data_IF_500574413220
#
_entry.id   IF_500574413220
#
_cell.length_a   1.000
_cell.length_b   1.000
_cell.length_c   1.000
_cell.angle_alpha   90.00
_cell.angle_beta   90.00
_cell.angle_gamma   90.00
#
_symmetry.space_group_name_H-M   'P 1'
#
loop_
_entity.id
_entity.type
_entity.pdbx_description
1 polymer ?
#
# COMPACT_ATOMS: atom_id res chain seq x y z
N UNK A 1 -7.83 11.89 -6.09
CA UNK A 1 -7.59 10.56 -5.89
C UNK A 1 -8.54 10.26 -7.14
N UNK A 2 -7.84 9.46 -8.03
CA UNK A 2 -8.85 8.52 -9.62
C UNK A 2 -9.69 7.56 -8.72
N UNK A 3 -11.04 7.47 -9.46
CA UNK A 3 -11.54 6.18 -9.26
C UNK A 3 -10.85 4.54 -9.22
N UNK A 4 -10.07 4.68 -10.29
CA UNK A 4 -9.75 3.53 -10.60
C UNK A 4 -8.57 3.04 -9.95
N UNK A 5 -7.54 4.50 -9.01
CA UNK A 5 -6.39 4.32 -8.27
C UNK A 5 -7.08 4.05 -7.00
N UNK A 6 -8.49 4.00 -6.79
CA UNK A 6 -8.95 3.70 -5.06
C UNK A 6 -9.67 2.73 -4.79
N UNK A 7 -10.18 2.32 -6.25
CA UNK A 7 -10.85 0.62 -6.29
C UNK A 7 -9.54 -0.06 -6.43
N UNK A 8 -8.46 -0.26 -7.01
CA UNK A 8 -7.13 -0.78 -6.88
C UNK A 8 -6.42 -0.90 -5.53
N UNK A 9 -6.58 0.03 -4.78
CA UNK A 9 -6.19 -0.24 -3.36
C UNK A 9 -7.18 -0.67 -2.75
N UNK A 10 -8.20 -0.35 -2.47
CA UNK A 10 -9.29 -1.33 -1.66
C UNK A 10 -9.12 -2.97 -2.43
N UNK A 11 -9.30 -3.17 -3.47
CA UNK A 11 -9.07 -4.78 -4.61
C UNK A 11 -7.58 -5.08 -3.48
N UNK A 12 -6.86 -4.72 -3.77
CA UNK A 12 -5.49 -5.00 -2.64
C UNK A 12 -5.14 -5.45 -1.52
N UNK A 13 -6.02 -4.20 -0.62
CA UNK A 13 -6.40 -4.79 0.99
C UNK A 13 -7.13 -5.77 1.31
N UNK A 14 -8.35 -6.01 -0.02
CA UNK A 14 -9.17 -7.06 0.37
C UNK A 14 -8.26 -8.37 0.02
N UNK A 15 -7.85 -8.28 -0.79
CA UNK A 15 -7.01 -9.38 -1.15
C UNK A 15 -5.83 -9.88 -0.29
N UNK A 16 -4.95 -9.43 0.71
CA UNK A 16 -4.43 -8.50 1.81
C UNK A 16 -5.10 -9.89 2.88
N UNK A 17 -6.08 -8.89 3.32
CA UNK A 17 -6.70 -9.56 4.28
C UNK A 17 -7.29 -10.59 4.00
N UNK A 18 -7.60 -11.54 3.06
CA UNK A 18 -7.44 -12.45 2.90
C UNK A 18 -6.53 -13.84 2.56
N UNK A 19 -5.41 -13.38 3.02
CA UNK A 19 -3.98 -13.88 2.41
C UNK A 19 -4.37 -14.40 1.20
N UNK A 20 -4.63 -13.80 -0.05
CA UNK A 20 -4.70 -14.58 -1.37
C UNK A 20 -3.39 -13.30 -1.86
N UNK A 21 -2.62 -13.99 -2.34
CA UNK A 21 -2.05 -12.88 -3.20
C UNK A 21 -2.05 -11.84 -4.07
N UNK A 22 -1.82 -10.85 -4.28
CA UNK A 22 -2.02 -9.74 -4.98
C UNK A 22 -1.74 -9.46 -6.34
N UNK A 23 -2.52 -9.78 -7.21
CA UNK A 23 -1.83 -10.29 -8.82
C UNK A 23 -2.87 -9.15 -9.53
N UNK A 24 -2.86 -9.20 -10.51
CA UNK A 24 -3.45 -8.04 -11.47
C UNK A 24 -4.55 -8.49 -11.97
N UNK A 25 -4.48 -9.77 -12.36
CA UNK A 25 -5.72 -10.77 -12.78
C UNK A 25 -7.04 -10.71 -11.75
N UNK A 26 -6.54 -10.94 -10.26
CA UNK A 26 -7.27 -10.62 -9.48
C UNK A 26 -8.31 -9.63 -8.89
N UNK A 27 -7.03 -8.37 -9.09
CA UNK A 27 -7.50 -7.20 -8.68
C UNK A 27 -8.81 -6.11 -9.99
N UNK A 28 -8.12 -7.38 -11.15
CA UNK A 28 -9.59 -6.85 -12.24
C UNK A 28 -10.67 -7.76 -12.18
N UNK A 29 -10.71 -8.99 -11.58
CA UNK A 29 -11.22 -9.12 -11.15
C UNK A 29 -12.48 -9.14 -9.90
N UNK A 30 -12.35 -8.34 -8.86
CA UNK A 30 -12.82 -7.49 -8.01
C UNK A 30 -12.97 -6.06 -8.85
N UNK A 31 -12.31 -6.05 -9.90
CA UNK A 31 -12.85 -4.24 -10.08
C UNK A 31 -14.24 -4.53 -10.96
N UNK A 32 -14.21 -5.53 -11.89
CA UNK A 32 -15.39 -6.13 -12.88
C UNK A 32 -16.42 -6.67 -11.84
N UNK A 33 -16.05 -7.44 -10.79
CA UNK A 33 -17.44 -7.53 -10.37
C UNK A 33 -17.97 -6.18 -9.50
N UNK A 34 -17.15 -5.08 -9.09
CA UNK A 34 -17.24 -3.60 -8.94
C UNK A 34 -18.07 -2.95 -9.35
N UNK A 35 -18.14 -3.36 -10.79
CA UNK A 35 -18.46 -2.62 -12.15
C UNK A 35 -17.93 -1.43 -12.75
N UNK A 36 -16.34 -1.33 -11.71
CA UNK A 36 -15.80 -0.28 -11.94
C UNK A 36 -14.73 -0.75 -13.00
N UNK A 37 -15.06 0.50 -14.43
CA UNK A 37 -13.77 0.70 -14.82
C UNK A 37 -12.44 1.33 -14.76
N UNK A 38 -11.25 0.92 -14.71
CA UNK A 38 -10.30 1.11 -14.25
C UNK A 38 -9.29 0.91 -15.32
N UNK A 39 -8.37 1.62 -15.31
CA UNK A 39 -7.02 1.57 -17.04
C UNK A 39 -6.11 0.16 -16.13
N UNK A 40 -5.85 -0.47 -17.38
CA UNK A 40 -5.17 -1.76 -16.95
C UNK A 40 -4.20 -1.64 -16.16
N UNK A 41 -3.06 -0.11 -16.47
CA UNK A 41 -1.89 0.06 -16.15
C UNK A 41 -1.80 0.02 -14.54
N UNK A 42 -2.89 0.38 -13.48
CA UNK A 42 -3.17 0.63 -11.91
C UNK A 42 -2.61 -1.01 -11.65
N UNK A 43 -3.96 -2.33 -11.35
CA UNK A 43 -3.69 -3.66 -11.34
C UNK A 43 -2.24 -4.22 -11.37
N UNK A 44 -1.54 -3.42 -12.43
CA UNK A 44 -0.08 -3.91 -12.70
C UNK A 44 0.78 -3.28 -12.07
N UNK A 45 0.56 -2.34 -11.89
CA UNK A 45 1.14 -1.22 -10.94
C UNK A 45 1.32 -2.02 -9.24
N UNK A 46 -0.11 -2.12 -8.75
CA UNK A 46 -0.29 -2.83 -7.50
C UNK A 46 0.22 -4.02 -7.26
N UNK A 47 0.44 -5.02 -8.52
CA UNK A 47 1.01 -6.26 -8.15
C UNK A 47 2.12 -6.23 -8.18
N UNK A 48 2.90 -5.53 -8.92
CA UNK A 48 4.65 -4.86 -9.02
C UNK A 48 4.95 -4.61 -7.53
N UNK A 49 3.78 -3.68 -6.49
CA UNK A 49 4.22 -2.90 -5.65
C UNK A 49 3.83 -4.29 -4.60
N UNK A 50 2.92 -4.77 -4.37
CA UNK A 50 2.94 -6.21 -3.57
C UNK A 50 4.11 -6.93 -3.73
N UNK A 51 4.28 -7.21 -4.57
CA UNK A 51 6.02 -7.91 -5.12
C UNK A 51 7.01 -7.75 -3.93
N UNK A 52 6.90 -6.68 -4.02
CA UNK A 52 8.29 -5.89 -3.65
C UNK A 52 8.02 -5.38 -1.76
N UNK A 53 6.58 -5.42 -1.66
CA UNK A 53 6.95 -4.95 0.10
C UNK A 53 5.78 -5.42 0.33
N UNK A 54 6.06 -6.17 1.76
CA UNK A 54 3.97 -6.79 2.08
C UNK A 54 3.56 -5.32 2.19
N UNK A 55 2.12 -5.43 2.27
CA UNK A 55 0.93 -4.63 1.89
C UNK A 55 0.86 -4.17 3.30
N UNK A 56 1.29 -4.77 4.27
CA UNK A 56 1.33 -4.23 6.00
C UNK A 56 2.29 -3.37 6.22
N UNK A 57 3.30 -3.69 5.73
CA UNK A 57 4.78 -2.75 6.23
C UNK A 57 4.67 -0.91 5.50
N UNK A 58 2.68 -1.55 3.90
CA UNK A 58 2.82 -0.30 3.77
C UNK A 58 1.79 0.83 4.32
N UNK A 59 0.65 0.06 5.56
CA UNK A 59 -0.05 0.44 6.21
C UNK A 59 0.42 1.01 7.54
N UNK A 60 1.34 0.16 8.38
CA UNK A 60 2.62 0.57 9.63
C UNK A 60 2.94 1.86 9.18
N UNK A 61 2.93 2.89 9.85
CA UNK A 61 3.24 4.00 9.62
C UNK A 61 4.93 4.32 9.83
N UNK A 62 5.30 4.91 9.31
CA UNK A 62 7.04 5.67 9.39
C UNK A 62 7.22 5.28 10.93
N UNK A 63 7.95 4.44 10.99
CA UNK A 63 8.76 4.01 12.19
C UNK A 63 9.77 5.53 12.17
N UNK A 64 8.99 6.52 12.96
CA UNK A 64 10.06 7.84 13.82
C UNK A 64 10.88 7.24 14.25
N UNK A 65 12.06 7.36 13.55
CA UNK A 65 13.41 6.76 14.26
C UNK A 65 13.66 8.39 15.36
N UNK A 66 12.93 7.73 16.48
CA UNK A 66 13.26 8.38 17.63
C UNK A 66 14.55 8.38 18.00
N UNK A 67 14.90 9.08 17.85
CA UNK A 67 16.95 9.61 17.71
C UNK A 67 16.58 10.53 19.03
N UNK A 68 16.01 10.56 20.40
CA UNK A 68 16.02 10.96 21.39
C UNK A 68 17.69 11.09 21.79
N UNK A 69 18.52 12.17 21.68
CA UNK A 69 19.73 12.29 22.28
C UNK A 69 20.02 14.00 21.74
N UNK A 70 18.98 14.33 22.39
CA UNK A 70 19.42 16.32 22.21
C UNK A 70 19.02 16.18 24.12
N UNK A 71 19.19 15.40 24.96
CA UNK A 71 19.19 15.85 26.14
C UNK A 71 20.82 15.99 27.14
N UNK A 72 21.44 16.70 26.43
CA UNK A 72 22.74 16.98 26.77
C UNK A 72 24.50 17.45 26.30
N UNK A 73 24.14 18.65 25.83
CA UNK A 73 25.60 19.27 25.46
C UNK A 73 25.18 21.31 25.67
N UNK A 74 25.36 21.20 26.94
CA UNK A 74 25.94 23.04 26.86
C UNK A 74 26.07 23.23 28.33
N UNK A 75 26.78 22.68 28.64
CA UNK A 75 28.03 22.56 30.05
C UNK A 75 28.35 23.70 29.26
N UNK A 76 28.82 25.23 29.73
CA UNK A 76 29.45 26.55 28.90
C UNK A 76 28.82 26.79 27.45
N UNK A 77 28.23 28.09 27.73
CA UNK A 77 28.25 29.10 28.38
C UNK A 77 26.91 30.28 28.98
#
# INVERSE_FOLDING_TARGET
MSIGELACSYATLILADQGIPVTAEKITTILKAANVECESYWPSLFEKLAEKKNIEDLIEEPKEESDEEDFGMGLFD
#
